data_IF_709946957248
#
_entry.id   IF_709946957248
#
_cell.length_a   1.000
_cell.length_b   1.000
_cell.length_c   1.000
_cell.angle_alpha   90.00
_cell.angle_beta   90.00
_cell.angle_gamma   90.00
#
_symmetry.space_group_name_H-M   'P 1'
#
loop_
_entity.id
_entity.type
_entity.pdbx_description
1 polymer ?
#
# COMPACT_ATOMS: atom_id res chain seq x y z
N UNK A 1 28.79 5.87 -13.16
CA UNK A 1 27.42 6.69 -13.65
C UNK A 1 26.67 5.55 -13.48
N UNK A 2 25.62 5.13 -13.41
CA UNK A 2 24.27 4.45 -14.06
C UNK A 2 23.40 4.79 -14.49
N UNK A 3 22.75 4.24 -15.60
CA UNK A 3 21.58 4.85 -16.46
C UNK A 3 20.54 4.01 -16.34
N UNK A 4 19.58 4.73 -16.12
CA UNK A 4 18.29 3.99 -15.69
C UNK A 4 17.55 3.38 -16.96
N UNK A 5 17.12 2.08 -17.13
CA UNK A 5 16.97 1.45 -17.87
C UNK A 5 15.44 1.76 -18.19
N UNK A 6 15.06 2.49 -17.88
CA UNK A 6 13.26 2.61 -17.99
C UNK A 6 13.34 4.05 -18.43
N UNK A 7 14.07 4.80 -18.01
CA UNK A 7 14.34 6.63 -18.59
C UNK A 7 15.46 7.08 -19.03
N UNK A 8 16.14 6.59 -18.87
CA UNK A 8 17.65 6.71 -19.51
C UNK A 8 18.50 7.90 -18.40
N UNK A 9 17.93 8.48 -17.77
CA UNK A 9 18.15 9.46 -16.94
C UNK A 9 19.68 8.99 -16.03
N UNK A 10 20.14 9.45 -15.71
CA UNK A 10 21.94 8.94 -15.71
C UNK A 10 22.17 9.64 -14.03
N UNK A 11 22.80 8.41 -13.43
CA UNK A 11 23.16 8.83 -11.87
C UNK A 11 24.29 8.57 -11.71
N UNK A 12 24.69 9.00 -10.21
CA UNK A 12 25.86 8.43 -9.36
C UNK A 12 25.88 7.12 -9.09
N UNK A 13 27.30 6.20 -9.34
CA UNK A 13 27.54 4.67 -8.77
C UNK A 13 26.49 4.90 -7.52
N UNK A 14 25.76 3.82 -7.26
CA UNK A 14 25.14 3.41 -5.67
C UNK A 14 23.69 4.40 -5.88
N UNK A 15 23.74 5.15 -6.97
CA UNK A 15 22.03 5.42 -6.46
C UNK A 15 20.99 4.14 -7.15
N UNK A 16 19.91 3.69 -6.03
CA UNK A 16 19.50 2.43 -5.88
C UNK A 16 18.32 2.51 -6.47
N UNK A 17 17.47 3.78 -6.50
CA UNK A 17 16.12 4.14 -7.00
C UNK A 17 16.05 5.38 -7.97
N UNK A 18 15.78 5.38 -9.49
CA UNK A 18 15.97 6.39 -10.07
C UNK A 18 14.91 7.77 -9.30
N UNK A 19 15.48 8.90 -9.20
CA UNK A 19 14.68 10.18 -9.16
C UNK A 19 13.55 10.39 -9.48
N UNK A 20 13.45 9.75 -10.82
CA UNK A 20 13.10 10.51 -12.41
C UNK A 20 11.44 10.07 -12.99
N UNK A 21 11.57 8.22 -12.13
CA UNK A 21 10.91 7.34 -12.79
C UNK A 21 10.37 6.53 -11.46
N UNK A 22 11.55 6.17 -10.71
CA UNK A 22 10.73 5.55 -9.42
C UNK A 22 11.27 3.82 -10.06
N UNK A 23 11.73 3.76 -10.90
CA UNK A 23 13.07 2.25 -11.49
C UNK A 23 14.09 1.63 -10.88
N UNK A 24 14.23 0.63 -9.92
CA UNK A 24 15.53 0.45 -9.24
C UNK A 24 16.46 0.08 -10.02
N UNK A 25 17.06 0.70 -9.78
CA UNK A 25 18.92 0.99 -10.68
C UNK A 25 19.77 -0.15 -9.69
N UNK A 26 19.63 -1.21 -9.75
CA UNK A 26 20.77 -2.63 -8.76
C UNK A 26 21.63 -2.50 -9.87
N UNK A 27 22.79 -2.53 -9.54
CA UNK A 27 23.95 -3.52 -10.13
C UNK A 27 24.30 -4.41 -9.52
N UNK A 28 23.90 -5.92 -10.39
CA UNK A 28 24.31 -6.92 -9.90
C UNK A 28 25.41 -7.36 -10.77
N UNK A 29 26.42 -7.78 -10.06
CA UNK A 29 27.14 -9.08 -10.42
C UNK A 29 28.72 -8.99 -9.54
N UNK A 30 29.07 -10.06 -8.38
CA UNK A 30 30.37 -10.69 -7.97
C UNK A 30 29.30 -12.13 -7.21
N UNK A 31 29.40 -13.42 -7.55
CA UNK A 31 30.22 -14.08 -8.65
C UNK A 31 29.99 -15.19 -8.47
N UNK A 32 30.13 -16.01 -9.98
CA UNK A 32 30.43 -17.39 -9.89
C UNK A 32 30.87 -18.05 -8.70
N UNK A 33 30.27 -19.57 -8.17
CA UNK A 33 31.43 -20.58 -7.72
C UNK A 33 30.23 -21.44 -7.63
N UNK A 34 30.26 -22.44 -8.51
CA UNK A 34 30.13 -24.36 -8.71
C UNK A 34 31.06 -24.49 -7.74
N UNK A 35 30.29 -24.71 -6.51
CA UNK A 35 30.39 -25.68 -5.70
C UNK A 35 29.00 -25.90 -5.02
N UNK A 36 29.09 -27.89 -4.92
CA UNK A 36 27.98 -28.18 -4.73
C UNK A 36 27.64 -27.62 -2.97
N UNK A 37 26.32 -27.22 -2.45
CA UNK A 37 25.71 -27.30 -1.53
C UNK A 37 24.41 -27.27 -2.20
N UNK A 38 23.78 -28.93 -2.13
CA UNK A 38 22.07 -29.21 -2.33
C UNK A 38 21.73 -28.26 -1.36
N UNK A 39 21.25 -27.24 -1.23
CA UNK A 39 19.91 -26.34 -0.65
C UNK A 39 18.94 -26.71 -1.44
N UNK A 40 18.30 -27.97 -0.94
CA UNK A 40 17.24 -28.40 -1.29
C UNK A 40 16.47 -26.97 -1.61
N UNK A 41 15.70 -26.97 -3.13
CA UNK A 41 14.67 -26.37 -2.59
C UNK A 41 13.59 -26.83 -2.19
N UNK A 42 13.40 -26.33 -0.62
CA UNK A 42 12.44 -26.22 0.01
C UNK A 42 11.81 -24.88 -0.36
N UNK A 43 10.75 -25.01 -1.77
CA UNK A 43 9.92 -24.15 -1.63
C UNK A 43 9.33 -23.52 -0.09
N UNK A 44 9.72 -22.67 0.00
CA UNK A 44 9.27 -22.00 1.36
C UNK A 44 7.72 -21.25 0.65
N UNK A 45 6.85 -22.24 1.13
CA UNK A 45 5.29 -21.61 0.82
C UNK A 45 5.63 -20.66 2.45
N UNK A 46 5.28 -19.44 1.84
CA UNK A 46 5.17 -18.79 3.10
C UNK A 46 4.01 -19.39 4.10
N UNK A 47 4.78 -20.05 4.79
CA UNK A 47 3.38 -20.48 6.34
C UNK A 47 2.39 -19.22 6.38
N UNK A 48 1.60 -19.85 6.21
CA UNK A 48 0.27 -18.98 6.32
C UNK A 48 -0.22 -19.36 8.01
N UNK A 49 0.62 -18.06 8.47
CA UNK A 49 0.28 -18.37 9.94
C UNK A 49 -0.92 -17.00 9.84
N UNK A 50 -2.46 -18.04 9.54
CA UNK A 50 -3.74 -17.90 9.53
C UNK A 50 -3.84 -17.52 10.80
N UNK A 51 -3.99 -16.29 11.72
CA UNK A 51 -4.63 -15.69 12.63
C UNK A 51 -5.65 -15.83 11.85
N UNK A 52 -6.85 -15.63 12.45
CA UNK A 52 -8.18 -15.77 12.48
C UNK A 52 -8.35 -13.83 11.31
N UNK A 53 -9.10 -14.30 10.02
CA UNK A 53 -9.27 -12.72 9.20
C UNK A 53 -9.82 -11.72 10.13
N UNK A 54 -9.23 -10.90 9.60
CA UNK A 54 -9.31 -9.84 11.40
C UNK A 54 -10.42 -9.08 9.92
N UNK A 55 -11.36 -8.54 10.37
CA UNK A 55 -12.44 -7.60 10.17
C UNK A 55 -12.10 -5.92 10.45
N UNK A 56 -12.39 -5.14 9.94
CA UNK A 56 -12.39 -4.10 10.73
C UNK A 56 -13.70 -2.99 9.83
N UNK A 57 -14.41 -2.19 10.80
CA UNK A 57 -15.21 -1.38 10.48
C UNK A 57 -14.92 0.01 10.29
N UNK A 58 -15.07 0.62 9.03
CA UNK A 58 -14.76 2.04 8.49
C UNK A 58 -15.59 2.89 8.37
N UNK A 59 -15.50 3.87 9.47
CA UNK A 59 -16.20 5.11 9.53
C UNK A 59 -15.97 6.14 8.36
N UNK A 60 -16.51 6.14 7.51
CA UNK A 60 -16.51 7.27 6.30
C UNK A 60 -16.59 8.58 6.14
N UNK A 61 -16.18 9.36 6.37
CA UNK A 61 -17.16 11.11 6.56
C UNK A 61 -16.66 11.67 7.86
N UNK A 62 -17.55 12.93 7.96
CA UNK A 62 -17.64 13.79 8.87
C UNK A 62 -19.38 12.68 9.78
N UNK A 63 -19.86 13.32 10.51
CA UNK A 63 -21.15 13.01 11.42
C UNK A 63 -21.99 13.49 10.61
N UNK A 64 -23.36 12.81 10.41
CA UNK A 64 -23.61 11.27 11.09
C UNK A 64 -22.43 10.51 9.64
N UNK A 65 -21.18 9.97 9.65
CA UNK A 65 -20.49 9.15 9.16
C UNK A 65 -21.11 7.75 8.99
N UNK A 66 -20.83 7.57 7.86
CA UNK A 66 -21.41 6.24 6.79
C UNK A 66 -20.51 5.01 7.09
N UNK A 67 -20.74 3.50 7.48
CA UNK A 67 -19.76 2.48 8.02
C UNK A 67 -19.80 1.81 6.84
N UNK A 68 -18.68 0.75 6.54
CA UNK A 68 -18.37 -0.34 5.83
C UNK A 68 -17.43 -1.13 6.58
N UNK A 69 -17.84 -2.13 6.90
CA UNK A 69 -17.25 -3.79 6.90
C UNK A 69 -16.71 -4.50 5.70
N UNK A 70 -15.48 -5.00 6.42
CA UNK A 70 -14.27 -5.06 5.67
C UNK A 70 -13.57 -6.22 6.40
N UNK A 71 -13.48 -7.44 5.46
CA UNK A 71 -12.63 -8.49 5.77
C UNK A 71 -11.43 -8.73 5.24
N UNK A 72 -9.96 -8.89 5.76
CA UNK A 72 -8.74 -8.52 5.40
C UNK A 72 -8.38 -9.73 5.14
N UNK A 73 -8.79 -10.55 4.44
CA UNK A 73 -8.38 -12.02 3.88
C UNK A 73 -7.23 -12.15 2.51
N UNK A 74 -7.89 -11.25 1.86
CA UNK A 74 -6.61 -10.06 0.70
C UNK A 74 -6.18 -8.70 0.94
N UNK A 75 -5.49 -8.56 0.04
CA UNK A 75 -5.03 -7.14 -0.14
C UNK A 75 -6.02 -6.26 -0.65
N UNK A 76 -6.17 -5.29 0.30
CA UNK A 76 -7.87 -4.39 -0.33
C UNK A 76 -6.77 -3.03 -1.13
N UNK A 77 -7.44 -2.48 -1.98
CA UNK A 77 -7.22 -1.25 -3.03
C UNK A 77 -8.19 -0.17 -2.39
N UNK A 78 -7.93 0.69 -1.42
CA UNK A 78 -8.68 1.90 -1.28
C UNK A 78 -8.62 3.25 -2.21
N UNK A 79 -9.56 3.34 -2.56
CA UNK A 79 -9.46 4.30 -3.89
C UNK A 79 -10.97 4.98 -4.07
N UNK A 80 -10.95 5.81 -5.27
CA UNK A 80 -12.31 6.12 -5.92
C UNK A 80 -12.29 5.71 -7.71
N UNK A 81 -13.36 4.76 -7.32
CA UNK A 81 -13.49 4.33 -8.71
C UNK A 81 -13.60 4.98 -9.83
N UNK A 82 -13.24 5.01 -10.87
CA UNK A 82 -13.09 5.76 -11.97
C UNK A 82 -13.58 5.02 -13.51
N UNK A 83 -15.10 4.98 -13.69
CA UNK A 83 -15.58 4.10 -14.68
C UNK A 83 -15.02 4.51 -16.48
N UNK A 84 -14.51 5.54 -16.56
CA UNK A 84 -13.65 6.13 -17.72
C UNK A 84 -12.22 5.35 -17.78
N UNK A 85 -11.58 5.34 -16.78
CA UNK A 85 -10.32 4.21 -16.70
C UNK A 85 -10.49 3.10 -16.37
N UNK A 86 -11.90 2.76 -15.87
CA UNK A 86 -12.05 1.34 -15.49
C UNK A 86 -11.35 0.45 -14.04
N UNK A 87 -11.46 1.85 -13.57
CA UNK A 87 -10.91 1.68 -12.10
C UNK A 87 -11.28 1.45 -11.08
N UNK A 88 -11.59 0.21 -10.52
CA UNK A 88 -12.88 -0.38 -9.17
C UNK A 88 -11.98 -0.51 -7.99
N UNK A 89 -11.66 -0.01 -6.99
CA UNK A 89 -11.28 -0.62 -5.77
C UNK A 89 -11.83 -0.99 -5.12
N UNK A 90 -11.49 -2.07 -4.20
CA UNK A 90 -11.84 -3.10 -3.34
C UNK A 90 -12.99 -2.11 -2.60
N UNK A 91 -12.44 -1.26 -1.96
CA UNK A 91 -12.51 0.01 -1.02
C UNK A 91 -13.02 1.27 -2.05
N UNK A 92 -14.06 1.36 -2.01
CA UNK A 92 -14.57 2.80 -3.13
C UNK A 92 -15.29 3.66 -2.17
N UNK A 93 -13.91 4.66 -2.28
CA UNK A 93 -14.50 6.14 -1.48
C UNK A 93 -14.95 7.13 -2.64
N UNK A 94 -15.46 7.01 -4.15
CA UNK A 94 -16.21 7.82 -4.64
C UNK A 94 -17.61 8.03 -4.10
N UNK A 95 -18.63 7.24 -3.67
CA UNK A 95 -19.21 7.18 -3.01
C UNK A 95 -19.70 8.43 -1.79
N UNK A 96 -18.45 8.54 -1.09
CA UNK A 96 -18.92 9.25 0.24
C UNK A 96 -17.30 10.68 -0.39
N UNK A 97 -17.89 11.44 -1.27
CA UNK A 97 -16.85 12.43 -2.13
C UNK A 97 -15.49 12.34 -2.12
N UNK A 98 -15.30 10.92 -2.51
CA UNK A 98 -13.51 10.95 -2.65
C UNK A 98 -13.04 11.81 -3.88
N UNK A 99 -14.13 12.20 -4.79
CA UNK A 99 -13.20 13.37 -5.87
C UNK A 99 -12.77 14.29 -5.06
N UNK A 100 -13.60 14.69 -4.65
CA UNK A 100 -13.97 16.32 -4.09
C UNK A 100 -12.83 16.54 -3.18
N UNK A 101 -12.54 15.13 -1.89
CA UNK A 101 -12.03 15.06 -0.87
C UNK A 101 -10.76 14.56 -1.70
N UNK A 102 -9.82 14.57 -2.96
CA UNK A 102 -8.85 14.47 -3.45
C UNK A 102 -8.19 13.11 -3.46
N UNK A 103 -9.33 12.07 -3.15
CA UNK A 103 -8.97 10.53 -3.45
C UNK A 103 -8.18 9.83 -5.01
N UNK A 104 -7.49 9.86 -4.90
CA UNK A 104 -6.51 8.73 -6.24
C UNK A 104 -7.12 7.74 -6.55
N UNK A 105 -7.18 7.02 -7.76
CA UNK A 105 -8.50 6.31 -8.09
C UNK A 105 -7.56 4.89 -7.15
N UNK A 106 -6.17 4.50 -7.15
CA UNK A 106 -5.61 3.68 -6.25
C UNK A 106 -4.81 4.67 -5.41
N UNK A 107 -5.01 4.56 -4.07
CA UNK A 107 -4.81 5.89 -3.00
C UNK A 107 -3.88 4.65 -2.13
N UNK A 108 -4.55 3.80 -1.01
CA UNK A 108 -4.07 3.47 -0.22
C UNK A 108 -4.07 1.72 -0.23
N UNK A 109 -3.46 1.00 0.10
CA UNK A 109 -3.44 -0.39 0.56
C UNK A 109 -3.75 -0.89 1.77
N UNK A 110 -4.76 -1.48 2.06
CA UNK A 110 -5.22 -2.00 3.61
C UNK A 110 -4.79 -3.62 3.42
N UNK A 111 -4.11 -4.08 4.39
CA UNK A 111 -4.04 -5.55 4.52
C UNK A 111 -3.89 -6.09 5.91
N UNK A 112 -3.53 -7.51 6.12
CA UNK A 112 -3.53 -8.22 7.22
C UNK A 112 -1.89 -8.93 6.66
N UNK A 113 -1.10 -8.65 7.78
CA UNK A 113 0.18 -9.68 7.95
C UNK A 113 0.51 -9.87 9.39
N UNK A 114 0.30 -11.64 10.21
CA UNK A 114 0.82 -11.75 11.17
C UNK A 114 -0.25 -11.19 11.81
N UNK A 115 -1.58 -10.94 11.73
CA UNK A 115 -2.56 -10.60 12.91
C UNK A 115 -2.42 -8.97 13.23
N UNK A 116 -1.82 -8.24 12.44
CA UNK A 116 -1.32 -6.62 12.29
C UNK A 116 -2.22 -6.29 10.99
N UNK A 117 -2.97 -5.15 11.61
CA UNK A 117 -3.47 -4.56 10.12
C UNK A 117 -2.56 -3.71 9.35
N UNK A 118 -2.00 -3.53 8.41
CA UNK A 118 -1.21 -2.37 7.66
C UNK A 118 -2.12 -1.83 6.72
N UNK A 119 -1.29 -0.62 6.76
CA UNK A 119 -2.01 0.56 5.87
C UNK A 119 -0.63 1.20 4.79
N UNK A 120 -0.97 1.26 3.64
CA UNK A 120 0.54 1.55 3.03
C UNK A 120 -0.08 2.83 2.08
N UNK A 121 0.45 3.78 1.31
CA UNK A 121 -0.27 4.99 0.66
C UNK A 121 1.04 4.58 -0.27
N UNK A 122 0.31 4.40 -1.99
CA UNK A 122 1.02 4.02 -2.93
C UNK A 122 0.99 5.16 -3.93
N UNK A 123 1.61 5.94 -3.37
CA UNK A 123 2.04 7.38 -4.05
C UNK A 123 0.72 7.76 -4.16
N UNK A 124 0.11 8.42 -3.74
CA UNK A 124 -1.26 9.17 -4.31
C UNK A 124 -0.79 10.67 -3.70
N UNK A 125 -1.91 11.31 -4.91
CA UNK A 125 -1.72 12.83 -4.99
C UNK A 125 -1.60 13.23 -3.76
N UNK A 126 -2.43 13.63 -2.88
CA UNK A 126 -2.79 14.30 -1.89
C UNK A 126 -2.15 13.70 -0.26
N UNK A 127 -1.79 12.37 -0.72
CA UNK A 127 -1.20 11.31 0.38
C UNK A 127 -2.23 10.61 1.61
N UNK A 128 -1.91 10.00 1.76
CA UNK A 128 -2.60 9.46 3.19
C UNK A 128 -1.78 9.78 4.52
N UNK A 129 -2.81 10.26 5.98
CA UNK A 129 -2.15 10.36 6.61
C UNK A 129 -3.00 9.29 8.31
N UNK A 130 -2.27 9.38 9.06
CA UNK A 130 -2.36 7.92 10.36
C UNK A 130 -2.02 9.22 11.28
N UNK A 131 -3.59 9.44 12.29
CA UNK A 131 -3.23 10.40 13.21
C UNK A 131 -2.60 11.82 13.27
N UNK A 132 -3.12 11.93 11.88
CA UNK A 132 -2.05 13.38 11.38
C UNK A 132 -0.99 13.35 11.11
N UNK A 133 -0.47 12.33 10.96
CA UNK A 133 1.26 11.88 10.33
C UNK A 133 1.59 11.66 8.80
N UNK A 134 1.86 11.80 8.08
CA UNK A 134 1.96 11.76 6.16
C UNK A 134 2.52 10.82 6.52
N UNK A 135 1.94 9.41 5.98
CA UNK A 135 2.92 8.07 5.42
C UNK A 135 3.71 8.56 4.62
N UNK A 136 4.69 8.10 4.38
CA UNK A 136 5.89 7.73 3.60
C UNK A 136 5.25 6.95 2.16
N UNK A 137 4.97 7.28 1.35
CA UNK A 137 4.57 5.83 -0.20
C UNK A 137 5.22 4.69 0.08
N UNK A 138 4.76 3.77 0.13
CA UNK A 138 5.37 2.58 -0.19
C UNK A 138 6.00 2.29 0.80
N UNK A 139 5.80 2.63 2.19
CA UNK A 139 6.03 2.67 3.73
C UNK A 139 5.00 1.57 4.40
N UNK A 140 4.84 0.12 4.92
CA UNK A 140 3.71 -0.23 5.14
C UNK A 140 3.82 0.37 6.90
N UNK A 141 2.55 0.71 7.44
CA UNK A 141 1.89 1.12 8.53
C UNK A 141 1.34 0.49 9.31
N UNK A 142 1.43 0.27 10.61
CA UNK A 142 0.33 -0.03 11.61
C UNK A 142 -0.70 0.10 11.87
N UNK A 143 -1.54 -0.28 12.12
CA UNK A 143 -3.31 0.32 12.36
C UNK A 143 -3.68 -0.33 13.24
N UNK A 144 -4.03 0.08 14.62
CA UNK A 144 -4.79 -0.31 15.68
C UNK A 144 -6.24 0.16 15.48
N UNK A 145 -6.96 -0.27 16.46
CA UNK A 145 -8.26 0.28 16.70
C UNK A 145 -8.45 1.61 17.33
N UNK A 146 -9.09 2.01 16.80
CA UNK A 146 -9.55 3.56 16.87
C UNK A 146 -8.78 4.62 16.15
N UNK A 147 -7.72 4.34 15.75
CA UNK A 147 -7.00 5.22 14.62
C UNK A 147 -7.72 5.81 13.69
N UNK A 148 -7.20 7.20 13.71
CA UNK A 148 -7.88 7.58 12.27
C UNK A 148 -6.95 7.91 10.97
N UNK A 149 -7.48 7.52 9.91
CA UNK A 149 -7.17 7.93 8.67
C UNK A 149 -7.42 9.11 8.09
N UNK A 150 -6.68 9.24 7.26
CA UNK A 150 -7.60 10.61 6.29
C UNK A 150 -6.65 9.97 4.98
N UNK A 151 -7.37 9.90 3.82
CA UNK A 151 -7.29 9.48 2.37
C UNK A 151 -7.12 10.57 2.09
N UNK A 152 -6.39 11.59 2.04
CA UNK A 152 -6.31 12.86 0.31
C UNK A 152 -7.24 13.85 1.39
N UNK A 153 -8.31 14.56 1.73
CA UNK A 153 -8.77 14.98 2.96
C UNK A 153 -10.03 14.64 3.39
N UNK A 154 -10.49 13.42 3.46
CA UNK A 154 -11.49 12.32 3.58
C UNK A 154 -11.22 11.70 4.85
N UNK A 155 -11.59 12.05 6.02
CA UNK A 155 -11.37 11.44 7.44
C UNK A 155 -12.03 9.96 7.59
N UNK A 156 -11.50 9.07 7.83
CA UNK A 156 -12.17 7.28 8.11
C UNK A 156 -11.57 7.15 9.81
N UNK A 157 -12.73 6.40 10.52
CA UNK A 157 -12.12 5.84 11.64
C UNK A 157 -12.22 4.74 11.36
N UNK A 158 -11.40 3.98 12.29
CA UNK A 158 -11.35 2.45 12.10
C UNK A 158 -11.58 2.41 13.37
N UNK A 159 -12.36 1.16 13.46
CA UNK A 159 -12.89 -0.15 14.28
C UNK A 159 -12.40 -1.37 14.41
N UNK A 160 -11.75 -2.07 14.89
CA UNK A 160 -11.27 -3.52 14.43
C UNK A 160 -12.63 -4.48 15.08
N UNK A 161 -12.77 -5.52 14.24
CA UNK A 161 -13.65 -6.58 15.56
C UNK A 161 -13.27 -7.97 15.33
#
# INVERSE_FOLDING_TARGET
MIECPSCHARFVANTLVCSECGALLHPEEWVDDESSLEITTEEIEPTAQSGPPLAVRLHIGEEPSQSTEVTLDKKLIIGRSDPTSQIFPEIDLAPYGGLEKGVSRRHARLSSRRGLIIIEDLASINGTYLNGRRLTPYLPEVIHDGDQLQIGSLPIRIEVL
#
